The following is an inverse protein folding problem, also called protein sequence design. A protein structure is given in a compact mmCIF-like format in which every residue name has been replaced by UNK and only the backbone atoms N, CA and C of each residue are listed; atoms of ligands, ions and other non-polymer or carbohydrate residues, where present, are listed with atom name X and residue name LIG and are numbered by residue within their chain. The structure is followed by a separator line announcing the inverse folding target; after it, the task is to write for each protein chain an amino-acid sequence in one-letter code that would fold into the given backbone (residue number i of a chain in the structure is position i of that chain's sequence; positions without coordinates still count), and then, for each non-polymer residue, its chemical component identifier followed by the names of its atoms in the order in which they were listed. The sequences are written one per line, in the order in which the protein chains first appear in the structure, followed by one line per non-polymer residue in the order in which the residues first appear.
data_IF_998899152337
#
_entry.id   IF_998899152337
#
_cell.length_a   1.000
_cell.length_b   1.000
_cell.length_c   1.000
_cell.angle_alpha   90.00
_cell.angle_beta   90.00
_cell.angle_gamma   90.00
#
_symmetry.space_group_name_H-M   'P 1'
#
loop_
_entity.id
_entity.type
_entity.pdbx_description
1 polymer ?
#
# COMPACT_ATOMS: atom_id res chain seq x y z
N UNK A 1 -6.33 2.04 8.72
CA UNK A 1 -6.19 0.69 7.61
C UNK A 1 -4.93 0.06 7.50
N UNK A 2 -5.20 -0.74 7.56
CA UNK A 2 -4.11 -1.83 6.98
C UNK A 2 -3.66 -2.32 5.37
N UNK A 3 -3.09 -2.11 5.04
CA UNK A 3 -3.26 -2.99 3.47
C UNK A 3 -2.33 -3.77 3.21
N UNK A 4 -2.51 -5.13 3.29
CA UNK A 4 -1.64 -6.13 3.13
C UNK A 4 -1.55 -6.15 1.42
N UNK A 5 -0.50 -6.50 0.88
CA UNK A 5 -0.28 -7.22 -0.86
C UNK A 5 -0.65 -5.87 -1.96
N UNK A 6 -0.44 -4.70 -1.35
CA UNK A 6 -0.50 -3.51 -1.89
C UNK A 6 -0.22 -3.71 -3.14
N UNK A 7 0.85 -4.66 -3.79
CA UNK A 7 1.55 -4.16 -4.90
C UNK A 7 1.00 -5.15 -6.30
N UNK A 8 0.08 -5.99 -5.43
CA UNK A 8 -1.17 -6.87 -6.19
C UNK A 8 -2.17 -6.23 -6.23
N UNK A 9 -2.58 -4.65 -6.26
CA UNK A 9 -3.51 -4.34 -6.43
C UNK A 9 -3.67 -3.58 -8.10
N UNK A 10 -4.60 -4.05 -8.43
CA UNK A 10 -5.07 -4.10 -9.69
C UNK A 10 -4.90 -2.66 -10.33
N UNK A 11 -4.47 -1.91 -11.71
CA UNK A 11 -4.57 -0.67 -12.01
C UNK A 11 -5.60 0.48 -11.85
N UNK A 12 -6.67 -0.11 -11.94
CA UNK A 12 -8.25 0.90 -11.19
C UNK A 12 -7.73 1.36 -10.11
N UNK A 13 -7.54 -0.17 -9.30
CA UNK A 13 -7.83 -0.32 -7.52
C UNK A 13 -6.87 1.36 -7.17
N UNK A 14 -5.28 1.00 -8.08
CA UNK A 14 -4.40 1.82 -7.56
C UNK A 14 -4.74 3.50 -7.83
N UNK A 15 -5.40 3.75 -8.76
CA UNK A 15 -5.82 5.32 -9.44
C UNK A 15 -7.06 5.45 -7.79
N UNK A 16 -7.90 4.97 -7.57
CA UNK A 16 -9.02 4.82 -6.91
C UNK A 16 -8.59 5.13 -5.00
N UNK A 17 -7.35 4.46 -4.73
CA UNK A 17 -7.00 4.44 -3.92
C UNK A 17 -5.94 6.22 -3.59
N UNK A 18 -5.10 6.04 -4.63
CA UNK A 18 -4.28 7.24 -4.91
C UNK A 18 -5.59 8.55 -4.52
N UNK A 19 -6.70 8.68 -5.02
CA UNK A 19 -8.02 9.50 -4.76
C UNK A 19 -7.89 9.73 -3.35
N UNK A 20 -8.23 8.11 -2.99
CA UNK A 20 -8.56 8.57 -1.49
C UNK A 20 -7.64 8.99 -0.73
N UNK A 21 -6.17 9.07 -0.91
CA UNK A 21 -5.14 9.01 -0.30
C UNK A 21 -4.79 10.83 -0.49
N UNK A 22 -5.20 11.52 -1.38
CA UNK A 22 -5.05 12.82 -2.25
C UNK A 22 -6.06 13.86 -1.62
N UNK A 23 -7.33 13.00 -1.95
CA UNK A 23 -8.68 14.26 -1.56
C UNK A 23 -9.23 13.75 -0.78
N UNK A 24 -8.66 13.02 0.01
CA UNK A 24 -9.34 12.03 1.60
C UNK A 24 -11.21 12.54 1.38
N UNK A 25 -11.07 11.31 0.01
CA UNK A 25 -12.71 11.28 -0.50
C UNK A 25 -12.93 10.03 -1.41
N UNK A 26 -13.88 9.59 -1.20
CA UNK A 26 -14.29 8.38 -2.13
C UNK A 26 -15.56 8.48 -2.51
N UNK A 27 -15.73 7.65 -3.47
CA UNK A 27 -17.42 7.55 -4.27
C UNK A 27 -17.76 6.03 -3.63
N UNK A 28 -18.24 5.52 -3.08
CA UNK A 28 -19.26 4.21 -2.46
C UNK A 28 -19.67 3.23 -4.03
N UNK A 29 -19.36 1.96 -3.87
CA UNK A 29 -19.61 1.20 -5.86
C UNK A 29 -21.50 1.89 -5.81
N UNK A 30 -21.71 1.80 -6.91
CA UNK A 30 -23.12 2.35 -6.94
C UNK A 30 -23.55 3.06 -6.01
N UNK A 31 -23.59 4.67 -6.01
CA UNK A 31 -23.67 5.72 -5.40
C UNK A 31 -22.94 6.93 -6.41
N UNK A 32 -23.24 8.21 -6.25
CA UNK A 32 -23.19 9.49 -7.16
C UNK A 32 -22.39 10.08 -6.05
N UNK A 33 -22.38 10.44 -4.69
CA UNK A 33 -21.93 11.20 -3.40
C UNK A 33 -20.82 10.56 -3.37
N UNK A 34 -19.90 11.68 -3.27
CA UNK A 34 -18.33 11.29 -2.17
C UNK A 34 -18.65 11.25 -0.67
N UNK A 35 -18.31 10.41 0.15
CA UNK A 35 -17.60 10.66 1.28
C UNK A 35 -16.31 11.02 1.45
N UNK A 36 -16.10 12.17 2.49
CA UNK A 36 -14.79 12.43 3.26
C UNK A 36 -14.49 11.28 3.99
N UNK A 37 -13.05 11.16 4.38
CA UNK A 37 -13.18 10.42 5.09
C UNK A 37 -10.80 11.00 5.65
N UNK A 38 -11.20 10.62 7.61
CA UNK A 38 -9.93 11.20 8.05
C UNK A 38 -9.26 10.03 8.48
N UNK A 39 -8.24 9.38 7.73
CA UNK A 39 -7.73 8.15 7.54
C UNK A 39 -6.37 7.96 7.93
N UNK A 40 -5.70 6.72 8.83
CA UNK A 40 -4.71 6.29 8.77
C UNK A 40 -3.86 5.35 7.75
N UNK A 41 -3.24 5.54 6.70
CA UNK A 41 -2.69 4.60 6.07
C UNK A 41 -1.43 3.75 6.33
N UNK A 42 -1.27 2.30 6.27
CA UNK A 42 -0.50 1.52 6.56
C UNK A 42 -0.37 0.47 5.55
N UNK A 43 0.60 0.15 4.75
CA UNK A 43 0.68 -0.68 3.81
C UNK A 43 1.65 -1.74 3.82
N UNK A 44 1.66 -3.14 3.22
CA UNK A 44 2.69 -3.55 3.23
C UNK A 44 2.56 -4.61 2.17
N UNK A 45 3.77 -5.57 1.32
CA UNK A 45 3.84 -5.51 0.24
C UNK A 45 5.03 -6.73 0.24
N UNK A 46 4.73 -7.62 -0.05
CA UNK A 46 6.15 -8.79 -0.68
C UNK A 46 6.94 -8.40 -1.48
N UNK A 47 6.75 -7.53 -2.83
CA UNK A 47 6.92 -7.18 -3.92
C UNK A 47 7.94 -6.19 -3.58
N UNK A 48 9.01 -6.22 -4.66
CA UNK A 48 9.72 -4.61 -4.31
C UNK A 48 9.08 -3.70 -5.50
N UNK A 49 8.54 -2.93 -5.12
CA UNK A 49 8.05 -1.49 -5.42
C UNK A 49 8.30 -0.96 -6.94
N UNK A 50 9.59 -0.87 -6.24
CA UNK A 50 10.67 -0.01 -7.24
C UNK A 50 10.41 -0.04 -8.55
N UNK A 51 10.73 -1.80 -9.02
CA UNK A 51 10.57 -2.72 -9.60
C UNK A 51 9.25 -2.87 -10.16
N UNK A 52 8.47 -3.31 -9.43
CA UNK A 52 6.94 -2.82 -10.19
C UNK A 52 6.83 -1.93 -10.53
N UNK A 53 7.04 -0.69 -10.24
CA UNK A 53 6.80 0.63 -10.86
C UNK A 53 7.91 1.16 -12.34
N UNK A 54 8.76 0.12 -12.47
CA UNK A 54 9.83 0.41 -13.71
C UNK A 54 9.24 -0.84 -14.63
N UNK A 55 8.39 -1.67 -14.05
CA UNK A 55 7.77 -2.45 -14.95
C UNK A 55 6.56 -2.31 -15.23
N UNK A 56 5.79 -0.79 -14.87
CA UNK A 56 4.69 -0.42 -15.15
C UNK A 56 3.48 -1.31 -14.80
N UNK A 57 3.85 -2.20 -13.37
CA UNK A 57 2.95 -2.83 -12.83
C UNK A 57 2.36 -2.17 -11.71
N UNK A 58 3.27 -1.08 -11.06
CA UNK A 58 2.53 -0.30 -9.98
C UNK A 58 2.92 1.36 -10.37
N UNK A 59 1.94 2.14 -10.19
CA UNK A 59 2.32 3.93 -10.21
C UNK A 59 2.68 4.10 -9.44
N UNK A 60 4.26 4.95 -10.39
CA UNK A 60 4.63 6.03 -9.60
C UNK A 60 4.49 6.70 -8.83
N UNK A 61 3.45 7.26 -8.80
CA UNK A 61 2.61 8.54 -8.07
C UNK A 61 1.94 8.11 -7.02
N UNK A 62 1.19 6.61 -6.51
CA UNK A 62 1.10 6.03 -5.65
C UNK A 62 2.05 5.60 -4.59
N UNK A 63 3.41 5.23 -5.71
CA UNK A 63 4.54 4.57 -4.84
C UNK A 63 4.94 5.88 -4.05
N UNK A 64 5.42 7.23 -4.60
CA UNK A 64 5.83 7.80 -3.66
C UNK A 64 4.74 8.55 -2.43
N UNK A 65 3.76 8.30 -2.97
CA UNK A 65 2.49 8.63 -1.85
C UNK A 65 2.57 7.93 -0.62
N UNK A 66 2.77 6.76 -0.66
CA UNK A 66 2.52 5.11 0.26
C UNK A 66 4.22 5.35 0.64
N UNK A 67 5.49 5.61 0.34
CA UNK A 67 6.62 5.12 0.52
C UNK A 67 7.43 6.56 1.37
N UNK A 68 6.55 7.20 2.36
CA UNK A 68 6.86 8.70 2.77
C UNK A 68 7.60 8.36 4.16
N UNK A 69 7.61 6.81 5.17
CA UNK A 69 8.16 6.55 6.00
C UNK A 69 7.97 4.53 5.75
N UNK A 70 9.19 4.66 4.69
CA UNK A 70 9.47 3.00 4.57
C UNK A 70 9.67 2.36 5.55
N UNK A 71 9.32 1.12 5.67
CA UNK A 71 10.04 0.39 6.94
C UNK A 71 10.30 -1.28 6.53
N UNK A 72 11.11 -1.55 6.19
CA UNK A 72 11.88 -3.10 5.58
C UNK A 72 11.93 -3.98 6.95
N UNK A 73 11.08 -5.29 6.82
CA UNK A 73 11.14 -6.54 7.58
C UNK A 73 11.52 -7.09 7.58
N UNK A 74 12.73 -7.68 8.24
CA UNK A 74 14.16 -8.55 8.02
C UNK A 74 13.33 -9.82 8.15
N UNK A 75 13.75 -11.12 7.41
CA UNK A 75 13.17 -12.40 7.57
C UNK A 75 13.40 -12.96 8.61
N UNK A 76 12.83 -13.75 9.47
CA UNK A 76 13.13 -14.43 10.36
C UNK A 76 14.40 -15.09 10.73
N UNK A 77 14.60 -15.84 9.38
CA UNK A 77 16.14 -16.54 9.52
C UNK A 77 17.06 -15.27 9.58
N UNK A 78 17.07 -14.27 9.74
CA UNK A 78 17.68 -12.73 10.08
C UNK A 78 17.93 -12.43 11.38
N UNK A 79 16.99 -13.43 12.17
CA UNK A 79 16.01 -12.65 13.17
C UNK A 79 16.35 -14.09 14.54
N UNK A 80 17.50 -14.86 14.35
CA UNK A 80 17.64 -15.92 14.88
C UNK A 80 17.21 -15.59 17.11
N UNK A 81 17.48 -14.67 17.07
CA UNK A 81 17.39 -14.10 19.05
C UNK A 81 15.59 -14.53 19.04
N UNK A 82 14.98 -14.13 18.05
CA UNK A 82 13.51 -13.91 18.42
C UNK A 82 12.85 -15.55 18.44
N UNK A 83 13.60 -16.62 18.06
CA UNK A 83 12.99 -17.97 18.01
C UNK A 83 13.53 -18.80 18.99
N UNK A 84 12.72 -19.36 20.06
CA UNK A 84 12.73 -19.77 21.38
C UNK A 84 13.47 -21.07 21.42
N UNK A 85 14.47 -21.67 22.08
CA UNK A 85 14.82 -22.88 21.85
C UNK A 85 13.66 -23.90 22.35
N UNK A 86 13.91 -24.68 21.96
CA UNK A 86 13.05 -26.27 21.79
C UNK A 86 13.59 -26.81 22.62
#
# INVERSE_FOLDING_TARGET
IFLDEIGDLRPETQVRLLRVIQEREFTPIGETSQVKVDVRIIAATNVDLKEAVKNGTFREDLYYRLSVVPIELPPLRQRPEDILPL
#
